data_IF_323920238368
#
_entry.id   IF_323920238368
#
_cell.length_a   1.000
_cell.length_b   1.000
_cell.length_c   1.000
_cell.angle_alpha   90.00
_cell.angle_beta   90.00
_cell.angle_gamma   90.00
#
_symmetry.space_group_name_H-M   'P 1'
#
loop_
_entity.id
_entity.type
_entity.pdbx_description
1 polymer ?
#
# COMPACT_ATOMS: atom_id res chain seq x y z
N UNK A 1 5.91 1.57 -11.73
CA UNK A 1 6.01 1.09 -10.69
C UNK A 1 7.43 0.11 -9.96
N UNK A 2 7.44 0.61 -9.17
CA UNK A 2 9.24 -0.39 -8.48
C UNK A 2 8.73 -1.38 -7.38
N UNK A 3 8.48 -2.42 -7.27
CA UNK A 3 8.97 -2.98 -5.65
C UNK A 3 9.40 -2.82 -4.96
N UNK A 4 9.29 -2.46 -3.88
CA UNK A 4 9.41 -2.80 -2.66
C UNK A 4 9.15 -3.55 -1.19
N UNK A 5 10.38 -3.48 -0.54
CA UNK A 5 9.83 -4.78 0.85
C UNK A 5 10.68 -3.53 1.85
N UNK A 6 9.41 -3.20 2.78
CA UNK A 6 10.51 -2.93 4.45
C UNK A 6 9.79 -3.68 4.93
N UNK A 7 10.62 -4.93 6.23
CA UNK A 7 10.21 -5.87 6.80
C UNK A 7 9.29 -6.86 6.10
N UNK A 8 7.85 -6.67 6.67
CA UNK A 8 7.39 -7.59 5.96
C UNK A 8 5.64 -6.84 5.19
N UNK A 9 6.20 -5.72 4.86
CA UNK A 9 5.35 -5.11 4.47
C UNK A 9 5.68 -4.95 2.23
N UNK A 10 5.03 -5.24 1.51
CA UNK A 10 5.54 -5.29 0.70
C UNK A 10 4.60 -4.03 -0.31
N UNK A 11 5.37 -3.22 -1.17
CA UNK A 11 4.67 -1.95 -1.67
C UNK A 11 5.15 -1.74 -2.99
N UNK A 12 3.91 -1.10 -3.93
CA UNK A 12 4.57 -0.38 -4.72
C UNK A 12 4.76 1.24 -4.80
N UNK A 13 6.08 1.52 -5.07
CA UNK A 13 6.66 2.55 -5.19
C UNK A 13 6.07 3.69 -6.55
N UNK A 14 5.31 4.32 -6.53
CA UNK A 14 5.50 4.97 -7.89
C UNK A 14 5.96 6.27 -8.23
N UNK A 15 6.34 6.94 -9.61
CA UNK A 15 7.09 8.15 -9.30
C UNK A 15 6.81 9.17 -8.74
N UNK A 16 7.60 9.93 -7.85
CA UNK A 16 7.24 11.28 -7.39
C UNK A 16 6.41 12.41 -8.13
N UNK A 17 5.38 12.78 -7.46
CA UNK A 17 4.56 14.04 -7.98
C UNK A 17 5.02 14.99 -7.69
N UNK A 18 4.09 16.65 -7.68
CA UNK A 18 4.26 17.75 -7.33
C UNK A 18 3.43 17.70 -5.80
N UNK A 19 3.19 16.56 -5.33
CA UNK A 19 2.45 16.72 -4.22
C UNK A 19 3.48 17.17 -3.08
N UNK A 20 2.88 17.65 -1.86
CA UNK A 20 3.32 17.92 -0.75
C UNK A 20 3.56 16.82 0.17
N UNK A 21 2.60 16.06 -0.02
CA UNK A 21 2.47 14.91 1.50
C UNK A 21 2.85 13.63 0.04
N UNK A 22 3.11 12.73 1.02
CA UNK A 22 3.10 11.06 0.22
C UNK A 22 1.87 10.41 0.89
N UNK A 23 1.50 9.55 -0.42
CA UNK A 23 -0.08 9.06 -0.19
C UNK A 23 0.44 7.25 0.05
N UNK A 24 -0.68 6.84 1.23
CA UNK A 24 -0.39 5.27 1.42
C UNK A 24 -1.45 4.92 1.36
N UNK A 25 -1.48 4.16 0.01
CA UNK A 25 -3.28 3.75 -0.03
C UNK A 25 -3.03 2.23 -0.36
N UNK A 26 -3.81 1.29 0.38
CA UNK A 26 -4.18 0.06 0.34
C UNK A 26 -5.48 0.25 -1.02
N UNK A 27 -5.17 -0.56 -2.22
CA UNK A 27 -5.99 -0.77 -3.24
C UNK A 27 -6.91 -2.19 -2.68
N UNK A 28 -8.10 -2.23 -3.80
CA UNK A 28 -9.10 -3.35 -3.43
C UNK A 28 -8.56 -4.92 -3.35
N UNK A 29 -7.13 -5.40 -3.99
CA UNK A 29 -6.53 -6.43 -4.04
C UNK A 29 -6.04 -6.70 -2.57
N UNK A 30 -5.65 -5.45 -2.33
CA UNK A 30 -4.78 -5.75 -0.98
C UNK A 30 -3.39 -5.13 -1.05
N UNK A 31 -3.30 -4.67 -2.46
CA UNK A 31 -1.90 -3.71 -2.64
C UNK A 31 -1.64 -2.89 -1.91
N UNK A 32 -0.17 -2.45 -1.22
CA UNK A 32 0.17 -1.39 -0.95
C UNK A 32 0.74 -0.43 -1.72
N UNK A 33 0.38 0.79 -2.18
CA UNK A 33 0.98 1.81 -2.87
C UNK A 33 1.13 3.05 -2.85
N UNK A 34 2.85 3.41 -2.90
CA UNK A 34 3.03 4.47 -2.47
C UNK A 34 2.90 5.76 -3.35
N UNK A 35 2.64 7.42 -2.87
CA UNK A 35 3.13 8.03 -4.32
C UNK A 35 3.78 8.87 -3.75
N UNK A 36 5.13 9.58 -3.38
CA UNK A 36 6.01 10.47 -2.63
C UNK A 36 5.57 11.88 -3.77
N UNK A 37 6.37 13.13 -2.67
CA UNK A 37 6.79 14.07 -3.47
C UNK A 37 7.74 13.62 -4.51
N UNK A 38 8.54 14.49 -5.31
CA UNK A 38 9.67 14.62 -6.27
C UNK A 38 10.98 14.41 -5.91
N UNK A 39 10.72 14.77 -4.66
CA UNK A 39 12.07 15.23 -3.71
C UNK A 39 12.43 14.07 -2.99
N UNK A 40 11.77 12.82 -2.58
CA UNK A 40 11.46 12.38 -1.30
C UNK A 40 12.42 10.91 -1.96
N UNK A 41 13.70 10.56 -1.78
CA UNK A 41 14.20 9.32 -2.13
C UNK A 41 14.15 8.11 -1.96
N UNK A 42 13.74 6.71 -2.63
CA UNK A 42 13.34 5.73 -2.04
C UNK A 42 13.25 5.33 -0.76
N UNK A 43 14.53 5.19 0.24
CA UNK A 43 14.75 5.07 1.43
C UNK A 43 14.09 5.69 2.08
N UNK A 44 14.10 7.24 1.80
CA UNK A 44 12.99 8.29 2.96
C UNK A 44 11.60 7.71 2.61
N UNK A 45 11.47 7.12 1.50
CA UNK A 45 10.12 6.28 1.54
C UNK A 45 10.33 5.42 2.66
N UNK A 46 10.66 4.34 2.15
CA UNK A 46 10.86 3.29 3.12
C UNK A 46 10.87 3.53 4.68
N UNK A 47 11.52 4.57 4.93
CA UNK A 47 11.20 5.09 6.58
C UNK A 47 10.17 5.34 6.71
N UNK A 48 9.18 6.33 5.79
CA UNK A 48 8.14 6.29 6.07
C UNK A 48 6.72 5.24 6.46
N UNK A 49 7.23 4.28 5.53
CA UNK A 49 6.17 3.18 5.54
C UNK A 49 6.84 2.44 6.93
N UNK A 50 7.68 2.56 7.26
CA UNK A 50 8.60 1.42 8.63
C UNK A 50 7.74 2.36 9.75
N UNK A 51 7.98 4.03 9.46
CA UNK A 51 6.47 4.50 10.45
C UNK A 51 5.58 4.74 10.61
N UNK A 52 4.98 4.47 9.40
CA UNK A 52 3.20 3.93 9.65
C UNK A 52 3.12 2.04 9.63
N UNK A 53 3.00 1.49 9.94
CA UNK A 53 3.55 0.24 10.03
C UNK A 53 1.91 0.06 10.45
N UNK A 54 1.89 0.26 11.64
CA UNK A 54 1.27 0.07 12.21
C UNK A 54 -0.95 0.38 11.92
N UNK A 55 -0.30 1.13 11.31
CA UNK A 55 -1.80 1.68 10.40
C UNK A 55 -1.98 0.95 9.15
N UNK A 56 -0.81 0.42 8.52
CA UNK A 56 -0.65 0.01 7.32
C UNK A 56 -1.31 -1.63 7.54
N UNK A 57 -0.79 -2.03 8.80
CA UNK A 57 -1.51 -3.56 9.35
C UNK A 57 -2.73 -3.34 9.96
N UNK A 58 -3.50 -2.60 10.58
CA UNK A 58 -4.48 -2.36 11.14
C UNK A 58 -5.56 -2.24 9.25
N UNK A 59 -5.00 -1.42 8.31
CA UNK A 59 -6.06 -1.45 7.12
C UNK A 59 -6.34 -2.64 6.02
N UNK A 60 -4.89 -3.33 6.27
CA UNK A 60 -4.63 -4.62 6.00
C UNK A 60 -5.38 -5.71 6.70
N UNK A 61 -5.72 -5.80 7.99
CA UNK A 61 -6.64 -6.50 8.71
C UNK A 61 -8.33 -6.01 8.00
N UNK A 62 -8.39 -4.93 8.46
CA UNK A 62 -10.00 -4.29 7.93
C UNK A 62 -10.20 -5.10 6.23
N UNK A 63 -9.66 -4.66 5.71
CA UNK A 63 -9.40 -4.47 4.26
C UNK A 63 -9.76 -6.63 3.60
N UNK A 64 -8.81 -7.78 4.97
CA UNK A 64 -9.22 -9.01 5.13
C UNK A 64 -10.61 -9.28 5.70
N UNK A 65 -11.11 -8.99 6.28
CA UNK A 65 -11.89 -8.67 7.08
C UNK A 65 -13.40 -8.43 6.53
N UNK A 66 -13.11 -7.83 5.24
CA UNK A 66 -14.28 -6.96 4.68
C UNK A 66 -14.31 -8.01 3.26
N UNK A 67 -13.39 -8.36 2.76
CA UNK A 67 -13.44 -9.69 2.08
C UNK A 67 -13.43 -10.78 2.78
N UNK A 68 -13.67 -11.42 3.45
CA UNK A 68 -13.76 -12.61 4.19
C UNK A 68 -15.37 -12.80 4.10
N UNK A 69 -15.87 -11.87 4.45
CA UNK A 69 -17.25 -11.77 3.95
C UNK A 69 -17.99 -11.73 2.47
N UNK A 70 -17.35 -11.80 1.66
CA UNK A 70 -17.82 -11.97 0.02
C UNK A 70 -17.85 -13.15 -0.49
N UNK A 71 -19.04 -13.15 -0.94
CA UNK A 71 -19.86 -14.81 -1.63
C UNK A 71 -18.79 -15.03 -2.75
N UNK A 72 -17.87 -15.75 -2.35
CA UNK A 72 -17.46 -16.47 -3.69
C UNK A 72 -18.58 -16.98 -4.88
N UNK A 73 -18.53 -15.72 -5.77
CA UNK A 73 -19.39 -16.02 -6.72
C UNK A 73 -18.95 -16.46 -8.22
N UNK A 74 -18.89 -18.33 -8.45
CA UNK A 74 -18.90 -18.63 -10.06
C UNK A 74 -19.58 -18.04 -10.47
N UNK A 75 -18.35 -17.64 -11.62
CA UNK A 75 -18.86 -17.66 -13.36
C UNK A 75 -19.28 -18.80 -13.65
N UNK A 76 -20.47 -19.09 -14.11
CA UNK A 76 -21.17 -20.27 -15.10
C UNK A 76 -21.49 -20.12 -16.29
N UNK A 77 -20.32 -20.31 -17.49
CA UNK A 77 -20.76 -19.92 -19.00
C UNK A 77 -22.16 -21.08 -19.56
#
# INVERSE_FOLDING_TARGET
MTPRRVRDIEYQLLPGSQRKTTDIVIERNGQVVVRPPAGLTPEQVDALVDSRRMWIYRNLAEWKDLNATAVAREWVN
#
